data_IF_303205002326
#
_entry.id   IF_303205002326
#
_cell.length_a   1.000
_cell.length_b   1.000
_cell.length_c   1.000
_cell.angle_alpha   90.00
_cell.angle_beta   90.00
_cell.angle_gamma   90.00
#
_symmetry.space_group_name_H-M   'P 1'
#
loop_
_entity.id
_entity.type
_entity.pdbx_description
1 polymer ?
#
# COMPACT_ATOMS: atom_id res chain seq x y z
N UNK A 1 29.17 -7.53 -17.91
CA UNK A 1 28.04 -7.53 -18.10
C UNK A 1 27.41 -6.32 -18.34
N UNK A 2 27.18 -5.04 -17.37
CA UNK A 2 25.90 -4.23 -18.10
C UNK A 2 25.60 -3.56 -19.10
N UNK A 3 27.57 -3.57 -20.12
CA UNK A 3 27.12 -2.92 -21.44
C UNK A 3 26.47 -3.76 -22.22
N UNK A 4 27.08 -4.85 -22.02
CA UNK A 4 25.88 -5.61 -23.28
C UNK A 4 24.43 -5.86 -22.98
N UNK A 5 24.34 -5.96 -21.95
CA UNK A 5 22.22 -6.01 -21.38
C UNK A 5 22.11 -4.13 -22.09
N UNK A 6 22.61 -3.20 -21.47
CA UNK A 6 22.12 -1.70 -22.13
C UNK A 6 22.20 -2.03 -23.40
N UNK A 7 23.05 -2.51 -24.66
CA UNK A 7 22.95 -3.23 -25.87
C UNK A 7 22.10 -3.60 -26.21
N UNK A 8 21.62 -4.45 -25.33
CA UNK A 8 20.41 -5.48 -26.06
C UNK A 8 18.87 -4.51 -26.06
N UNK A 9 18.61 -4.13 -24.34
CA UNK A 9 17.50 -3.08 -24.26
C UNK A 9 17.69 -2.30 -25.57
N UNK A 10 18.72 -1.38 -26.00
CA UNK A 10 18.82 -0.05 -27.00
C UNK A 10 18.11 -0.77 -28.35
N UNK A 11 18.63 -2.65 -28.43
CA UNK A 11 18.45 -2.91 -29.25
C UNK A 11 16.89 -3.12 -30.04
N UNK A 12 16.13 -3.96 -28.87
CA UNK A 12 14.88 -4.65 -28.37
C UNK A 12 13.99 -3.19 -28.20
N UNK A 13 14.48 -2.11 -28.15
CA UNK A 13 13.26 -0.81 -27.80
C UNK A 13 12.32 -0.70 -28.57
N UNK A 14 11.96 -0.81 -29.43
CA UNK A 14 10.74 -0.69 -30.21
C UNK A 14 10.18 -1.20 -30.02
N UNK A 15 10.14 -2.91 -29.99
CA UNK A 15 9.93 -4.51 -29.76
C UNK A 15 9.62 -3.77 -28.04
N UNK A 16 9.70 -3.69 -27.28
CA UNK A 16 9.38 -3.72 -25.75
C UNK A 16 8.44 -2.53 -25.38
N UNK A 17 8.63 -0.94 -26.34
CA UNK A 17 7.79 -0.06 -26.10
C UNK A 17 6.58 -0.43 -27.23
N UNK A 18 6.49 -1.67 -27.90
CA UNK A 18 5.12 -1.67 -28.70
C UNK A 18 4.32 -2.22 -28.07
N UNK A 19 4.24 -2.82 -26.97
CA UNK A 19 3.19 -3.15 -25.84
C UNK A 19 2.70 -2.26 -25.61
N UNK A 20 3.68 -0.59 -25.35
CA UNK A 20 2.51 0.70 -24.70
C UNK A 20 2.24 1.17 -25.64
N UNK A 21 1.83 0.89 -26.96
CA UNK A 21 1.21 1.14 -28.40
C UNK A 21 0.16 0.23 -29.08
N UNK A 22 -0.62 0.62 -30.00
CA UNK A 22 -1.18 0.16 -30.77
C UNK A 22 -2.59 -0.29 -30.59
N UNK A 23 -3.24 -0.81 -31.17
CA UNK A 23 -5.30 -0.92 -31.10
C UNK A 23 -5.52 -1.38 -29.74
N UNK A 24 -4.98 -2.25 -29.39
CA UNK A 24 -5.52 -3.19 -27.91
C UNK A 24 -4.85 -2.26 -27.31
N UNK A 25 -3.66 -1.01 -26.80
CA UNK A 25 -3.69 -0.41 -25.84
C UNK A 25 -4.70 0.91 -26.24
N UNK A 26 -4.57 1.26 -26.96
CA UNK A 26 -5.22 2.32 -27.34
C UNK A 26 -7.07 2.37 -27.03
N UNK A 27 -7.91 0.87 -26.89
CA UNK A 27 -8.71 0.64 -26.75
C UNK A 27 -9.00 1.03 -25.43
N UNK A 28 -8.05 0.40 -24.57
CA UNK A 28 -8.17 0.28 -23.36
C UNK A 28 -7.98 1.33 -22.82
N UNK A 29 -7.01 2.76 -23.05
CA UNK A 29 -7.13 3.69 -23.21
C UNK A 29 -8.39 4.26 -22.82
N UNK A 30 -9.10 4.36 -24.11
CA UNK A 30 -10.99 4.69 -24.12
C UNK A 30 -11.32 4.25 -23.22
N UNK A 31 -11.87 3.02 -22.67
CA UNK A 31 -11.94 2.38 -21.93
C UNK A 31 -11.95 3.15 -20.24
N UNK A 32 -11.15 3.45 -20.14
CA UNK A 32 -10.47 3.93 -18.61
C UNK A 32 -10.84 5.09 -18.84
N UNK A 33 -10.80 6.31 -20.02
CA UNK A 33 -11.47 7.18 -20.57
C UNK A 33 -12.88 7.59 -19.91
N UNK A 34 -13.50 6.30 -20.38
CA UNK A 34 -15.18 6.45 -20.52
C UNK A 34 -15.46 6.02 -18.76
N UNK A 35 -14.89 4.72 -18.30
CA UNK A 35 -14.48 4.85 -16.76
C UNK A 35 -14.08 6.13 -15.68
N UNK A 36 -13.51 6.85 -15.82
CA UNK A 36 -12.89 7.66 -15.00
C UNK A 36 -14.08 8.96 -15.23
N UNK A 37 -14.48 9.64 -13.85
CA UNK A 37 -15.08 10.63 -13.41
C UNK A 37 -14.41 11.63 -12.93
N UNK A 38 -14.52 13.07 -13.84
CA UNK A 38 -13.90 14.10 -13.19
C UNK A 38 -14.48 14.41 -12.01
N UNK A 39 -13.69 14.17 -11.32
CA UNK A 39 -14.02 15.30 -9.73
C UNK A 39 -13.14 16.08 -9.41
N UNK A 40 -13.03 17.41 -9.04
CA UNK A 40 -12.33 18.39 -8.23
C UNK A 40 -12.57 18.37 -7.14
N UNK A 41 -12.05 17.84 -5.87
CA UNK A 41 -11.97 17.69 -4.54
C UNK A 41 -11.90 18.99 -3.97
N UNK A 42 -12.83 19.34 -3.15
CA UNK A 42 -12.71 20.28 -1.90
C UNK A 42 -12.24 20.34 -0.53
N UNK A 43 -11.38 20.96 -0.03
CA UNK A 43 -11.71 20.79 1.20
C UNK A 43 -12.37 20.55 1.90
N UNK A 44 -12.50 19.09 3.13
CA UNK A 44 -13.12 18.45 3.94
C UNK A 44 -12.18 18.85 5.20
N UNK A 45 -12.69 18.89 6.59
CA UNK A 45 -12.39 18.49 7.72
C UNK A 45 -12.29 17.18 7.97
N UNK A 46 -11.04 16.73 8.63
CA UNK A 46 -11.28 15.18 8.77
C UNK A 46 -10.23 15.01 10.09
N UNK A 47 -10.15 14.75 10.43
CA UNK A 47 -8.71 13.47 11.91
C UNK A 47 -8.72 12.64 10.93
N UNK A 48 -7.41 12.83 10.16
CA UNK A 48 -7.02 11.33 9.52
C UNK A 48 -5.32 10.79 10.97
N UNK A 49 -5.79 9.72 10.49
CA UNK A 49 -4.67 8.63 10.98
C UNK A 49 -3.57 7.59 9.62
N UNK A 50 -2.61 8.08 9.81
CA UNK A 50 -1.90 6.37 8.88
C UNK A 50 -1.36 5.87 9.44
N UNK A 51 -1.63 4.39 8.98
CA UNK A 51 -0.78 3.49 9.70
C UNK A 51 0.19 2.60 8.76
N UNK A 52 1.59 2.54 9.03
CA UNK A 52 2.51 2.20 8.25
C UNK A 52 3.26 1.02 9.14
N UNK A 53 4.14 -0.11 8.78
CA UNK A 53 4.83 -1.11 9.53
C UNK A 53 6.08 -1.35 8.92
N UNK A 54 6.69 -1.42 9.64
CA UNK A 54 8.22 -1.98 8.98
C UNK A 54 8.99 -3.03 9.89
N UNK A 55 9.66 -4.15 9.12
CA UNK A 55 10.81 -5.07 9.67
C UNK A 55 12.09 -4.96 9.02
N UNK A 56 13.32 -4.84 9.97
CA UNK A 56 14.07 -5.56 9.62
C UNK A 56 15.02 -6.38 10.04
N UNK A 57 15.67 -6.98 9.60
CA UNK A 57 16.57 -8.02 10.24
C UNK A 57 18.08 -8.39 10.04
N UNK A 58 19.19 -8.86 10.80
CA UNK A 58 20.30 -9.73 10.29
C UNK A 58 21.07 -10.43 10.86
N UNK A 59 21.53 -10.85 9.58
CA UNK A 59 21.53 -12.80 10.05
C UNK A 59 23.08 -13.39 10.53
N UNK A 60 22.82 -14.14 11.49
CA UNK A 60 24.63 -15.20 11.73
C UNK A 60 24.12 -16.19 11.19
N UNK A 61 25.47 -16.92 11.48
CA UNK A 61 25.45 -18.75 11.16
C UNK A 61 24.28 -18.82 11.99
N UNK A 62 22.89 -19.66 11.36
CA UNK A 62 22.01 -20.05 11.94
C UNK A 62 21.32 -19.73 12.93
N UNK A 63 21.11 -18.32 12.55
CA UNK A 63 20.59 -17.41 14.04
C UNK A 63 20.08 -15.75 13.03
N UNK A 64 19.04 -15.30 13.32
CA UNK A 64 18.43 -14.17 12.92
C UNK A 64 18.03 -13.40 13.98
N UNK A 65 18.23 -12.03 14.07
CA UNK A 65 18.10 -10.83 15.21
C UNK A 65 17.18 -9.85 14.22
N UNK A 66 16.30 -9.99 14.51
CA UNK A 66 14.67 -9.11 13.90
C UNK A 66 14.33 -7.99 14.71
N UNK A 67 13.38 -7.13 14.00
CA UNK A 67 12.85 -5.65 14.76
C UNK A 67 12.07 -5.58 13.90
N UNK A 68 10.29 -5.64 14.55
CA UNK A 68 9.09 -5.49 14.10
C UNK A 68 8.85 -4.20 14.42
N UNK A 69 8.16 -2.81 13.73
CA UNK A 69 7.66 -1.62 14.30
C UNK A 69 5.96 -1.50 13.42
N UNK A 70 5.12 -1.01 14.35
CA UNK A 70 4.09 -0.71 13.76
C UNK A 70 3.64 1.00 13.99
N UNK A 71 3.16 2.31 13.40
CA UNK A 71 2.78 3.06 14.12
C UNK A 71 1.99 3.72 13.27
N UNK A 72 1.36 3.85 14.05
CA UNK A 72 -0.22 5.13 13.90
C UNK A 72 -0.19 6.61 14.14
N UNK A 73 0.10 7.54 13.45
CA UNK A 73 0.15 8.83 13.60
C UNK A 73 -1.06 9.70 12.32
N UNK A 74 -1.09 11.02 13.17
CA UNK A 74 -2.20 11.81 12.44
C UNK A 74 -1.41 12.54 11.60
N UNK A 75 -2.02 13.46 10.60
CA UNK A 75 -1.73 14.41 9.74
C UNK A 75 -1.05 15.51 10.45
N UNK A 76 -1.58 15.76 11.43
CA UNK A 76 -0.84 16.96 12.49
C UNK A 76 0.95 16.30 13.37
N UNK A 77 1.12 15.33 13.02
CA UNK A 77 1.97 14.42 14.28
C UNK A 77 2.13 14.18 15.09
N UNK A 78 0.54 14.18 15.65
CA UNK A 78 0.45 12.98 16.95
C UNK A 78 0.49 11.99 16.80
N UNK A 79 1.14 11.14 17.42
CA UNK A 79 1.23 9.56 17.37
C UNK A 79 0.55 8.97 18.38
N UNK A 80 -0.66 8.38 17.41
CA UNK A 80 -2.00 7.71 18.31
C UNK A 80 -1.32 5.98 18.92
N UNK A 81 -0.38 5.85 18.48
CA UNK A 81 -0.16 4.11 19.01
C UNK A 81 1.31 3.91 17.86
N UNK A 82 2.37 3.42 19.37
CA UNK A 82 3.89 3.16 18.17
C UNK A 82 3.41 1.45 19.04
N UNK A 83 3.73 0.80 18.06
CA UNK A 83 3.75 -1.28 18.52
C UNK A 83 5.14 -0.95 18.11
N UNK A 84 6.12 -2.19 19.29
CA UNK A 84 7.38 -2.72 18.67
C UNK A 84 7.48 -4.27 19.07
N UNK A 85 8.22 -4.88 18.53
CA UNK A 85 8.53 -6.46 19.20
C UNK A 85 9.94 -6.86 18.15
N UNK A 86 10.30 -7.35 18.94
CA UNK A 86 12.09 -7.64 18.18
C UNK A 86 12.48 -9.30 19.40
N UNK A 87 13.11 -10.09 18.21
CA UNK A 87 14.07 -11.13 19.19
C UNK A 87 14.55 -11.75 17.98
N UNK A 88 15.26 -13.17 18.92
CA UNK A 88 16.05 -13.85 18.10
C UNK A 88 15.80 -15.37 17.74
N UNK A 89 16.25 -15.66 16.73
CA UNK A 89 15.40 -17.06 16.00
C UNK A 89 15.97 -17.58 14.98
N UNK A 90 15.12 -18.38 14.35
CA UNK A 90 15.34 -18.66 12.88
C UNK A 90 13.93 -18.51 12.06
N UNK A 91 13.85 -18.89 10.97
CA UNK A 91 12.62 -18.52 10.32
C UNK A 91 11.31 -18.37 11.01
N UNK A 92 11.91 -17.06 10.79
CA UNK A 92 10.53 -15.86 12.07
C UNK A 92 9.78 -15.36 10.70
N UNK A 93 8.69 -15.47 10.00
CA UNK A 93 7.63 -14.88 9.56
C UNK A 93 6.99 -13.29 9.91
N UNK A 94 8.32 -12.17 9.63
CA UNK A 94 8.18 -11.31 9.96
C UNK A 94 6.95 -10.38 9.65
N UNK A 95 6.92 -10.87 7.98
CA UNK A 95 5.99 -10.06 7.02
C UNK A 95 4.22 -9.97 8.09
N UNK A 96 3.90 -11.58 8.24
CA UNK A 96 2.60 -11.84 9.45
C UNK A 96 2.99 -10.92 10.80
N UNK A 97 4.12 -10.72 11.50
CA UNK A 97 4.29 -10.36 12.94
C UNK A 97 4.21 -8.69 12.42
N UNK A 98 4.35 -8.18 11.51
CA UNK A 98 4.12 -6.83 10.93
C UNK A 98 2.30 -6.56 10.37
N UNK A 99 1.95 -7.22 9.65
CA UNK A 99 0.97 -6.95 9.12
C UNK A 99 -0.28 -7.34 10.79
N UNK A 100 0.27 -8.19 11.62
CA UNK A 100 -0.83 -8.09 12.86
C UNK A 100 -0.44 -7.34 13.90
N UNK A 101 0.36 -6.62 13.63
CA UNK A 101 0.87 -4.83 14.46
C UNK A 101 0.04 -3.73 13.91
N UNK A 102 -0.36 -3.70 12.25
CA UNK A 102 -0.83 -2.54 11.76
C UNK A 102 -2.15 -2.93 12.17
N UNK A 103 -2.70 -4.07 12.09
CA UNK A 103 -4.56 -4.57 12.38
C UNK A 103 -4.39 -4.29 13.98
N UNK A 104 -3.44 -4.60 14.90
CA UNK A 104 -3.91 -4.44 16.09
C UNK A 104 -3.68 -2.46 16.57
N UNK A 105 -2.92 -1.95 15.65
CA UNK A 105 -2.68 -0.39 15.91
C UNK A 105 -4.39 0.38 15.09
N UNK A 106 -4.55 -0.48 14.03
CA UNK A 106 -6.07 -0.06 13.16
C UNK A 106 -6.82 0.07 14.29
N UNK A 107 -7.08 -1.24 14.94
CA UNK A 107 -7.87 -1.83 16.07
C UNK A 107 -8.39 -0.43 17.13
N UNK A 108 -6.86 0.01 18.18
CA UNK A 108 -6.75 1.21 18.82
C UNK A 108 -7.11 2.29 18.10
N UNK A 109 -6.69 2.41 16.91
CA UNK A 109 -6.95 3.80 16.26
C UNK A 109 -8.46 4.69 15.72
N UNK A 110 -9.24 3.05 15.48
CA UNK A 110 -10.05 3.26 14.82
C UNK A 110 -11.25 4.29 15.52
N UNK A 111 -11.19 4.26 16.33
CA UNK A 111 -12.49 5.11 17.22
C UNK A 111 -11.85 6.59 17.67
N UNK A 112 -10.82 7.01 17.18
CA UNK A 112 -10.41 8.07 18.01
C UNK A 112 -10.26 8.90 16.78
N UNK A 113 -10.37 8.64 15.07
CA UNK A 113 -10.37 9.78 14.21
C UNK A 113 -11.49 9.06 13.17
N UNK A 114 -11.37 10.20 12.48
CA UNK A 114 -12.72 10.02 11.34
C UNK A 114 -12.50 9.22 10.49
N UNK A 115 -11.34 8.92 9.96
CA UNK A 115 -10.69 7.75 8.74
C UNK A 115 -9.06 7.53 9.23
N UNK A 116 -9.24 6.35 8.91
CA UNK A 116 -7.95 5.58 9.14
C UNK A 116 -7.16 5.38 7.55
N UNK A 117 -6.46 5.74 7.71
CA UNK A 117 -5.62 5.38 6.52
C UNK A 117 -4.71 4.10 6.76
N UNK A 118 -4.84 3.00 6.01
CA UNK A 118 -3.60 1.87 5.67
C UNK A 118 -2.75 1.98 4.86
N UNK A 119 -1.69 1.84 5.10
CA UNK A 119 -0.67 1.63 3.85
C UNK A 119 -0.46 0.36 3.39
N UNK A 120 -0.93 -0.40 1.63
CA UNK A 120 -0.66 -1.15 1.77
C UNK A 120 -2.55 -1.76 0.96
N UNK A 121 -2.44 -3.00 0.40
CA UNK A 121 -3.67 -3.79 0.02
C UNK A 121 -4.56 -4.65 0.60
N UNK A 122 -5.77 -4.37 0.69
CA UNK A 122 -6.58 -4.96 1.17
C UNK A 122 -6.44 -6.16 0.46
N UNK A 123 -6.92 -6.18 -0.58
CA UNK A 123 -6.50 -7.56 -1.52
C UNK A 123 -5.13 -8.21 -1.21
N UNK A 124 -3.92 -7.34 -1.38
CA UNK A 124 -3.38 -8.60 -0.49
C UNK A 124 -3.56 -8.81 0.76
N UNK A 125 -3.82 -8.40 1.64
CA UNK A 125 -3.92 -9.01 2.73
C UNK A 125 -4.81 -10.14 2.68
N UNK A 126 -6.03 -10.33 2.07
CA UNK A 126 -6.77 -11.07 2.00
C UNK A 126 -6.20 -12.59 0.97
N UNK A 127 -5.34 -12.24 0.19
CA UNK A 127 -4.70 -13.52 -0.84
C UNK A 127 -3.53 -13.90 -0.01
N UNK A 128 -2.76 -13.32 0.73
CA UNK A 128 -1.44 -14.11 1.26
C UNK A 128 -1.78 -14.65 2.38
N UNK A 129 -0.89 -15.80 2.67
CA UNK A 129 -1.22 -16.33 3.60
C UNK A 129 -1.09 -16.35 5.26
N UNK A 130 -1.84 -15.59 5.22
CA UNK A 130 -2.32 -14.53 6.64
C UNK A 130 -3.94 -15.00 6.89
N UNK A 131 -4.34 -15.50 5.95
CA UNK A 131 -6.08 -15.90 6.43
C UNK A 131 -6.45 -16.15 8.30
N UNK A 132 -5.20 -16.27 8.49
CA UNK A 132 -5.62 -16.29 10.05
C UNK A 132 -5.81 -14.78 10.53
N UNK A 133 -5.84 -13.46 10.16
CA UNK A 133 -5.83 -12.46 10.32
C UNK A 133 -7.70 -11.82 9.86
N UNK A 134 -7.32 -12.27 8.65
CA UNK A 134 -8.94 -11.78 7.75
C UNK A 134 -9.68 -11.77 8.72
N UNK A 135 -10.03 -12.51 9.69
CA UNK A 135 -11.58 -12.25 10.91
C UNK A 135 -11.15 -11.25 11.75
N UNK A 136 -9.76 -10.92 12.11
CA UNK A 136 -9.36 -9.45 12.57
C UNK A 136 -9.85 -8.45 11.88
N UNK A 137 -9.07 -8.13 10.45
CA UNK A 137 -9.60 -7.03 9.66
C UNK A 137 -10.89 -7.13 9.60
N UNK A 138 -11.49 -7.72 9.12
CA UNK A 138 -12.87 -7.64 8.74
C UNK A 138 -13.97 -7.23 10.01
N UNK A 139 -13.75 -7.51 11.18
CA UNK A 139 -14.13 -6.95 12.59
C UNK A 139 -13.40 -5.69 12.71
N UNK A 140 -12.71 -5.34 12.47
CA UNK A 140 -12.01 -3.53 12.70
C UNK A 140 -12.58 -2.67 11.69
N UNK A 141 -12.58 -3.17 10.57
CA UNK A 141 -13.03 -2.89 9.48
C UNK A 141 -14.60 -2.05 9.57
N UNK A 142 -15.57 -3.00 9.73
CA UNK A 142 -16.61 -2.52 10.62
C UNK A 142 -16.93 -2.38 11.48
N UNK A 143 -16.28 -1.86 12.52
CA UNK A 143 -16.60 -1.26 13.61
C UNK A 143 -16.75 0.28 13.23
N UNK A 144 -16.13 0.53 12.25
CA UNK A 144 -17.08 2.42 12.28
C UNK A 144 -17.36 2.56 10.48
N UNK A 145 -16.78 2.16 9.86
CA UNK A 145 -15.96 1.89 8.61
C UNK A 145 -15.71 2.93 7.98
N UNK A 146 -14.54 3.77 8.61
CA UNK A 146 -13.47 4.48 7.98
C UNK A 146 -12.49 4.09 8.05
N UNK A 147 -12.12 2.69 7.58
CA UNK A 147 -10.82 2.36 6.99
C UNK A 147 -10.70 1.97 5.37
N UNK A 148 -9.81 2.80 5.59
CA UNK A 148 -9.39 2.88 4.04
C UNK A 148 -8.28 2.41 3.66
N UNK A 149 -7.78 1.46 2.86
CA UNK A 149 -6.67 0.85 2.29
C UNK A 149 -6.49 2.10 0.94
N UNK A 150 -5.02 2.30 1.13
CA UNK A 150 -4.69 3.10 0.10
C UNK A 150 -2.95 2.31 -0.24
N UNK A 151 -2.91 2.21 -1.87
CA UNK A 151 -2.02 1.90 -2.23
C UNK A 151 -1.37 3.06 -3.42
N UNK A 152 0.24 2.88 -3.63
CA UNK A 152 0.45 4.07 -4.86
C UNK A 152 0.66 2.78 -5.74
N UNK A 153 0.70 1.90 -5.69
CA UNK A 153 1.12 0.66 -6.97
C UNK A 153 -0.17 -0.19 -6.21
N UNK A 154 -0.41 -0.70 -8.13
CA UNK A 154 -1.19 -1.79 -8.17
C UNK A 154 -0.96 -2.94 -9.41
N UNK A 155 -1.13 -4.46 -9.27
CA UNK A 155 -1.10 -4.93 -9.98
C UNK A 155 -2.25 -5.94 -10.61
N UNK A 156 -3.24 -5.52 -9.57
CA UNK A 156 -4.34 -5.80 -10.62
C UNK A 156 -5.19 -5.18 -11.80
N UNK A 157 -5.18 -6.29 -12.66
CA UNK A 157 -5.79 -6.29 -14.04
C UNK A 157 -7.43 -6.04 -13.88
N UNK A 158 -8.32 -6.16 -13.35
CA UNK A 158 -9.56 -6.69 -12.97
C UNK A 158 -10.21 -6.24 -13.91
N UNK A 159 -10.23 -4.65 -13.81
CA UNK A 159 -11.31 -3.54 -14.99
C UNK A 159 -10.96 -4.17 -16.77
N UNK A 160 -9.57 -4.15 -16.64
CA UNK A 160 -8.96 -4.39 -18.02
C UNK A 160 -8.42 -5.82 -18.81
N UNK A 161 -8.83 -7.42 -17.62
CA UNK A 161 -7.96 -7.62 -18.09
C UNK A 161 -8.33 -8.89 -19.38
N UNK A 162 -10.24 -8.71 -18.98
CA UNK A 162 -11.02 -9.38 -20.57
C UNK A 162 -10.62 -8.65 -21.80
N UNK A 163 -9.95 -7.36 -21.96
CA UNK A 163 -9.26 -6.84 -23.27
C UNK A 163 -7.60 -7.03 -23.41
N UNK A 164 -6.89 -7.78 -22.77
CA UNK A 164 -5.77 -8.81 -22.89
C UNK A 164 -4.89 -7.11 -22.14
N UNK A 165 -5.31 -6.82 -21.33
CA UNK A 165 -4.03 -5.70 -20.49
C UNK A 165 -2.84 -6.38 -19.96
N UNK A 166 -1.71 -6.01 -20.69
CA UNK A 166 -0.13 -6.20 -20.09
C UNK A 166 0.23 -5.65 -18.54
N UNK A 167 -0.17 -4.61 -18.00
CA UNK A 167 -0.30 -3.93 -17.20
C UNK A 167 -1.37 -3.84 -16.01
N UNK A 168 -1.03 -3.26 -15.01
CA UNK A 168 -1.72 -3.44 -13.74
C UNK A 168 -3.30 -1.88 -14.04
N UNK A 169 -4.40 -1.80 -13.77
CA UNK A 169 -5.33 -0.69 -14.75
C UNK A 169 -4.65 0.81 -13.84
N UNK A 170 -4.17 0.90 -12.74
CA UNK A 170 -3.89 2.01 -12.57
C UNK A 170 -2.42 2.45 -14.00
N UNK A 171 -1.93 1.61 -14.39
CA UNK A 171 -1.24 2.26 -15.44
C UNK A 171 -1.75 2.87 -16.54
N UNK A 172 -2.86 2.27 -16.78
CA UNK A 172 -4.15 2.84 -18.00
C UNK A 172 -4.71 3.90 -17.55
N UNK A 173 -4.96 4.40 -16.54
CA UNK A 173 -5.75 5.28 -15.66
C UNK A 173 -4.47 6.36 -15.50
N UNK A 174 -3.08 6.29 -15.16
CA UNK A 174 -2.31 7.43 -15.38
C UNK A 174 -1.86 7.80 -16.74
N UNK A 175 -1.90 7.01 -17.62
CA UNK A 175 -2.33 7.77 -18.86
C UNK A 175 -3.13 8.96 -19.69
N UNK A 176 -4.44 8.32 -19.58
CA UNK A 176 -5.56 8.82 -20.07
C UNK A 176 -5.92 10.44 -19.48
N UNK A 177 -5.96 10.34 -18.36
CA UNK A 177 -5.52 11.93 -17.61
C UNK A 177 -5.09 12.47 -16.72
N UNK A 178 -4.62 13.63 -16.73
CA UNK A 178 -3.42 14.77 -15.49
C UNK A 178 -4.66 15.05 -14.74
N UNK A 179 -6.04 15.33 -14.66
CA UNK A 179 -6.54 16.23 -13.71
C UNK A 179 -7.28 14.79 -13.01
N UNK A 180 -7.61 15.48 -11.51
CA UNK A 180 -7.95 14.86 -10.71
C UNK A 180 -9.46 14.35 -10.93
N UNK A 181 -10.33 13.02 -10.10
CA UNK A 181 -10.92 12.75 -10.84
C UNK A 181 -11.24 10.63 -9.67
N UNK A 182 -11.48 9.68 -10.30
CA UNK A 182 -11.97 8.53 -9.98
C UNK A 182 -12.38 7.70 -10.74
N UNK A 183 -11.81 6.32 -11.03
CA UNK A 183 -12.56 5.55 -11.49
C UNK A 183 -13.81 5.20 -11.21
N UNK A 184 -14.58 4.39 -11.80
CA UNK A 184 -15.63 3.17 -11.74
C UNK A 184 -15.34 2.44 -10.69
N UNK A 185 -16.14 2.19 -9.46
CA UNK A 185 -15.89 1.02 -8.15
C UNK A 185 -16.10 0.17 -9.07
N UNK A 186 -15.04 -0.60 -8.64
CA UNK A 186 -14.78 -2.38 -9.13
C UNK A 186 -14.68 -2.95 -7.85
N UNK A 187 -15.65 -4.27 -8.03
CA UNK A 187 -16.26 -5.07 -6.58
C UNK A 187 -15.87 -6.59 -6.94
N UNK A 188 -14.68 -6.58 -6.20
CA UNK A 188 -14.24 -7.94 -5.81
C UNK A 188 -14.99 -8.96 -5.00
N UNK A 189 -15.66 -10.31 -5.30
CA UNK A 189 -16.29 -11.62 -4.40
C UNK A 189 -15.42 -12.29 -3.99
N UNK A 190 -13.96 -12.50 -4.64
CA UNK A 190 -13.79 -13.98 -4.82
C UNK A 190 -12.93 -14.40 -3.37
N UNK A 191 -13.18 -13.55 -2.09
CA UNK A 191 -12.72 -14.05 -1.33
C UNK A 191 -13.16 -14.52 0.11
N UNK A 192 -14.54 -14.60 -0.50
CA UNK A 192 -15.92 -15.28 0.92
C UNK A 192 -16.61 -14.32 1.01
N UNK A 193 -17.95 -14.70 1.66
CA UNK A 193 -19.09 -13.93 1.22
C UNK A 193 -19.20 -12.66 2.61
N UNK A 194 -18.14 -12.55 3.16
CA UNK A 194 -17.93 -11.67 4.21
C UNK A 194 -16.76 -10.58 3.64
N UNK A 195 -15.52 -10.92 2.61
CA UNK A 195 -14.33 -10.61 2.40
C UNK A 195 -14.55 -9.96 0.71
N UNK A 196 -15.95 -8.69 0.50
CA UNK A 196 -15.99 -8.23 -0.72
C UNK A 196 -14.98 -7.12 -0.68
N UNK A 197 -14.48 -6.69 -1.48
CA UNK A 197 -13.59 -5.94 -1.57
C UNK A 197 -14.24 -4.33 -2.76
N UNK A 198 -14.44 -3.29 -2.27
CA UNK A 198 -14.53 -2.25 -3.41
C UNK A 198 -12.96 -1.56 -3.42
N UNK A 199 -12.97 -1.30 -5.01
CA UNK A 199 -12.08 -0.63 -5.02
C UNK A 199 -12.32 0.54 -6.79
N UNK A 200 -11.58 1.80 -6.36
CA UNK A 200 -11.48 2.97 -6.97
C UNK A 200 -10.00 3.18 -6.76
N UNK A 201 -9.62 4.01 -8.24
CA UNK A 201 -8.63 4.63 -8.66
C UNK A 201 -8.74 6.13 -8.87
N UNK A 202 -7.88 6.80 -7.81
CA UNK A 202 -8.42 8.26 -7.82
C UNK A 202 -6.79 8.66 -7.83
N UNK A 203 -7.30 10.62 -8.66
CA UNK A 203 -5.87 11.14 -8.92
C UNK A 203 -6.61 12.25 -7.82
N UNK A 204 -5.68 12.91 -6.51
CA UNK A 204 -6.32 14.12 -5.80
C UNK A 204 -6.26 15.86 -6.44
N UNK A 205 -5.30 15.45 -7.00
CA UNK A 205 -4.86 16.73 -7.98
C UNK A 205 -4.07 16.78 -9.01
N UNK A 206 -4.13 17.62 -10.04
CA UNK A 206 -3.28 17.87 -11.30
C UNK A 206 -2.18 17.26 -11.01
N UNK A 207 -1.33 16.52 -12.57
CA UNK A 207 -0.37 15.95 -12.63
C UNK A 207 0.19 14.89 -11.35
N UNK A 208 -0.81 15.12 -10.23
CA UNK A 208 -0.32 13.65 -9.08
C UNK A 208 -0.19 12.26 -9.61
N UNK A 209 0.05 11.43 -8.85
CA UNK A 209 0.22 9.69 -8.75
C UNK A 209 -1.38 9.71 -8.47
N UNK A 210 -1.62 8.78 -9.13
CA UNK A 210 -2.92 7.83 -8.87
C UNK A 210 -2.33 6.79 -8.10
N UNK A 211 -3.45 6.73 -7.30
CA UNK A 211 -3.65 5.97 -5.97
C UNK A 211 -4.93 4.87 -6.13
N UNK A 212 -4.57 4.12 -5.52
CA UNK A 212 -5.51 2.77 -5.26
C UNK A 212 -6.30 3.20 -3.85
N UNK A 213 -7.71 3.26 -4.27
CA UNK A 213 -8.83 3.06 -2.56
C UNK A 213 -9.28 1.97 -2.59
N UNK A 214 -9.32 1.24 -1.42
CA UNK A 214 -9.85 -0.48 -1.43
C UNK A 214 -11.04 -0.21 0.17
N UNK A 215 -11.80 -0.57 0.17
CA UNK A 215 -12.85 -0.47 0.78
C UNK A 215 -13.39 -1.94 1.31
N UNK A 216 -13.77 -2.47 2.88
CA UNK A 216 -14.43 -3.52 2.90
C UNK A 216 -16.39 -3.52 2.28
N UNK A 217 -16.50 -4.53 1.92
CA UNK A 217 -17.85 -4.10 1.25
C UNK A 217 -18.10 -4.24 -0.22
N UNK A 218 -19.61 -4.39 -0.71
CA UNK A 218 -19.83 -3.98 -1.95
C UNK A 218 -21.06 -3.26 -1.87
N UNK A 219 -21.28 -2.22 -1.07
CA UNK A 219 -22.55 -1.24 -1.47
C UNK A 219 -21.66 0.09 -0.92
N UNK A 220 -20.71 0.58 -1.88
CA UNK A 220 -20.04 1.73 -2.00
C UNK A 220 -20.70 2.23 -3.26
N UNK A 221 -20.80 3.86 -2.94
CA UNK A 221 -21.25 4.68 -4.15
C UNK A 221 -20.24 6.21 -4.31
N UNK A 222 -20.38 6.49 -5.64
CA UNK A 222 -19.49 7.22 -6.19
C UNK A 222 -19.47 8.45 -5.09
N UNK A 223 -20.51 9.05 -3.93
CA UNK A 223 -20.78 10.27 -3.32
C UNK A 223 -19.81 9.45 -2.14
N UNK A 224 -19.87 8.49 -1.47
CA UNK A 224 -18.80 8.29 -0.16
C UNK A 224 -17.93 8.15 -1.13
N UNK A 225 -17.17 8.18 -2.10
CA UNK A 225 -15.67 8.22 -2.96
C UNK A 225 -15.10 9.68 -2.98
N UNK A 226 -16.50 10.35 -3.59
CA UNK A 226 -16.36 11.96 -3.05
C UNK A 226 -15.87 12.73 -2.02
N UNK A 227 -16.71 12.60 -1.03
CA UNK A 227 -16.24 12.81 0.42
C UNK A 227 -14.97 12.36 0.71
N UNK A 228 -14.46 10.62 0.54
CA UNK A 228 -13.33 10.31 1.31
C UNK A 228 -11.85 11.32 0.46
N UNK A 229 -12.41 11.78 -1.04
CA UNK A 229 -11.43 12.35 -1.66
C UNK A 229 -11.22 13.82 -0.88
N UNK A 230 -12.45 14.52 -0.69
CA UNK A 230 -12.56 15.70 -0.45
C UNK A 230 -11.23 15.71 1.21
N UNK A 231 -11.82 14.46 1.98
CA UNK A 231 -11.13 14.61 3.36
C UNK A 231 -9.24 14.24 3.03
N UNK A 232 -9.08 13.53 2.16
CA UNK A 232 -7.89 13.23 1.84
C UNK A 232 -6.94 14.49 1.31
N UNK A 233 -8.27 14.97 0.13
CA UNK A 233 -7.26 16.37 -0.15
C UNK A 233 -7.02 17.43 0.54
N UNK A 234 -7.63 17.75 1.50
CA UNK A 234 -7.36 18.70 2.86
C UNK A 234 -5.83 18.46 3.51
N UNK A 235 -5.43 17.20 3.43
CA UNK A 235 -4.50 16.14 4.32
C UNK A 235 -3.72 16.09 3.58
N UNK A 236 -3.50 15.75 2.28
CA UNK A 236 -2.55 15.18 1.22
C UNK A 236 -1.08 16.21 0.98
N UNK A 237 0.00 15.82 0.10
CA UNK A 237 1.03 16.33 -0.13
C UNK A 237 1.47 15.62 -1.53
N UNK A 238 0.89 16.38 -2.32
CA UNK A 238 1.79 15.78 -3.98
C UNK A 238 1.03 14.64 -4.85
N UNK A 239 -0.09 14.77 -4.00
CA UNK A 239 -2.09 13.40 -4.37
C UNK A 239 -1.01 12.64 -3.29
N UNK A 240 -0.57 12.34 -2.47
CA UNK A 240 -0.62 10.88 -1.35
C UNK A 240 -0.52 11.59 0.31
N UNK A 241 -1.91 10.91 0.84
CA UNK A 241 -1.98 11.21 2.35
C UNK A 241 -0.20 11.96 3.37
N UNK A 242 -0.62 12.83 3.97
CA UNK A 242 0.79 13.15 4.60
C UNK A 242 0.72 11.85 5.77
N UNK A 243 -0.41 12.00 6.47
CA UNK A 243 -0.58 10.87 7.44
C UNK A 243 0.41 9.69 7.90
N UNK A 244 0.28 8.80 5.96
CA UNK A 244 0.92 7.44 5.67
C UNK A 244 2.55 8.14 5.30
N UNK A 245 2.78 8.83 4.72
CA UNK A 245 4.11 9.35 4.64
C UNK A 245 5.01 9.60 6.41
N UNK A 246 4.17 10.11 7.11
CA UNK A 246 4.54 10.15 8.55
C UNK A 246 4.77 8.99 9.06
N UNK A 247 3.64 8.09 9.12
CA UNK A 247 3.63 6.79 9.80
C UNK A 247 5.14 6.10 9.09
N UNK A 248 4.95 5.91 7.67
CA UNK A 248 6.19 5.06 6.98
C UNK A 248 7.32 5.35 7.40
N UNK A 249 8.17 6.91 7.85
CA UNK A 249 8.93 7.59 8.19
C UNK A 249 9.16 7.11 9.67
N UNK A 250 8.26 7.13 10.38
CA UNK A 250 7.97 6.82 11.85
C UNK A 250 8.60 5.06 11.96
N UNK A 251 7.88 4.40 11.26
CA UNK A 251 7.99 2.63 11.44
C UNK A 251 9.58 2.65 10.94
N UNK A 252 10.15 3.21 9.86
CA UNK A 252 11.40 2.68 9.32
C UNK A 252 12.53 2.26 10.41
N UNK A 253 12.57 1.02 10.93
CA UNK A 253 14.15 0.41 11.25
C UNK A 253 15.36 0.03 9.78
N UNK A 254 16.24 1.13 10.39
CA UNK A 254 17.32 1.16 9.39
C UNK A 254 18.61 0.02 9.84
N UNK A 255 19.41 -0.71 8.94
CA UNK A 255 20.54 -1.25 9.41
C UNK A 255 21.38 -0.51 10.39
N UNK A 256 21.51 0.66 10.77
CA UNK A 256 22.41 1.65 11.75
C UNK A 256 22.09 1.02 13.34
N UNK A 257 20.30 1.13 13.18
CA UNK A 257 19.51 0.71 14.52
C UNK A 257 19.48 -0.87 14.80
N UNK A 258 19.76 -1.49 13.80
CA UNK A 258 19.65 -3.31 14.26
C UNK A 258 21.39 -3.34 14.39
N UNK A 259 22.45 -2.34 13.66
CA UNK A 259 23.85 -2.41 14.25
C UNK A 259 23.89 -2.30 16.24
N UNK A 260 23.05 -1.22 16.67
CA UNK A 260 22.97 -0.63 17.47
C UNK A 260 22.26 -1.93 18.57
N UNK A 261 21.62 -2.18 17.62
CA UNK A 261 20.66 -3.63 18.51
C UNK A 261 21.71 -4.54 18.93
N UNK A 262 22.59 -5.00 17.58
CA UNK A 262 23.59 -6.10 17.53
C UNK A 262 24.65 -5.95 18.61
N UNK A 263 24.97 -4.97 18.83
CA UNK A 263 26.32 -4.09 20.16
C UNK A 263 25.28 -3.90 21.25
N UNK A 264 24.25 -3.93 21.60
CA UNK A 264 23.81 -3.82 22.54
C UNK A 264 23.37 -5.36 23.21
N UNK A 265 22.76 -6.23 22.48
CA UNK A 265 22.89 -7.64 22.81
C UNK A 265 24.37 -8.45 22.94
N UNK A 266 25.30 -7.86 22.84
CA UNK A 266 26.58 -8.55 22.98
C UNK A 266 26.81 -9.36 21.67
N UNK A 267 26.12 -9.60 20.50
CA UNK A 267 25.94 -9.98 19.11
C UNK A 267 26.65 -9.92 18.59
N UNK A 268 28.26 -8.69 18.54
CA UNK A 268 29.30 -8.12 17.99
C UNK A 268 29.77 -9.28 17.00
N UNK A 269 30.80 -10.50 17.97
CA UNK A 269 31.03 -11.22 18.15
C UNK A 269 30.82 -12.57 17.41
N UNK A 270 29.10 -12.74 17.09
CA UNK A 270 28.85 -13.39 16.04
C UNK A 270 29.45 -13.46 14.92
N UNK A 271 29.36 -14.72 14.36
CA UNK A 271 30.32 -14.55 12.74
C UNK A 271 28.66 -14.36 12.09
N UNK A 272 29.13 -13.25 11.30
CA UNK A 272 28.38 -12.99 10.40
C UNK A 272 27.83 -14.18 9.05
N UNK A 273 26.47 -13.98 8.58
CA UNK A 273 26.50 -14.85 6.99
C UNK A 273 27.41 -14.59 5.86
N UNK A 274 27.78 -12.81 5.73
CA UNK A 274 28.08 -12.49 4.75
C UNK A 274 29.81 -12.85 5.05
N UNK A 275 30.54 -13.24 6.47
CA UNK A 275 32.19 -13.02 6.40
C UNK A 275 32.60 -14.63 6.39
N UNK A 276 31.63 -15.61 5.65
CA UNK A 276 32.33 -16.79 4.99
C UNK A 276 32.46 -16.90 3.87
N UNK A 277 32.60 -15.73 2.71
CA UNK A 277 32.33 -15.48 1.48
C UNK A 277 33.72 -14.29 1.53
N UNK A 278 34.77 -14.51 2.19
CA UNK A 278 35.83 -13.53 1.94
C UNK A 278 36.92 -14.16 1.81
#
# INVERSE_FOLDING_TARGET
MLNTVYKDAIINREKMLSILKGPKFEQILHKAQENWNDFTPTKEEAVTAGIDSSFNNTKFQGIELWATTAVSIKSDGDILVDLHESGLGSDTDLSRIASKMEIDACEKTVDEVDLVLMDGSLHSQFMTRQSALDAQVVRTMNKKRNVVFIAKTSNTKKQFENQGSLAGDIFYYNHVTNGPGFSEIFVERNYGPDKIISSTFVRLSDSTPIIKLEFLGGKHDNDEVKSIMNKLFKTSVGGYPYALKLAHNNCKISDKELGKMVSLLGLSNEIGSREVLG
#
